data_IF_685002745220
#
_entry.id   IF_685002745220
#
_cell.length_a   1.000
_cell.length_b   1.000
_cell.length_c   1.000
_cell.angle_alpha   90.00
_cell.angle_beta   90.00
_cell.angle_gamma   90.00
#
_symmetry.space_group_name_H-M   'P 1'
#
loop_
_entity.id
_entity.type
_entity.pdbx_description
1 polymer ?
#
# COMPACT_ATOMS: atom_id res chain seq x y z
N UNK A 1 65.72 5.18 -34.52
CA UNK A 1 64.23 4.71 -34.76
C UNK A 1 63.69 3.96 -33.49
N UNK A 2 63.04 4.65 -32.82
CA UNK A 2 62.42 3.95 -31.47
C UNK A 2 61.09 3.18 -32.30
N UNK A 3 60.65 2.40 -31.66
CA UNK A 3 59.49 1.38 -32.21
C UNK A 3 58.76 2.26 -30.96
N UNK A 4 57.66 2.58 -31.16
CA UNK A 4 56.54 2.62 -29.74
C UNK A 4 55.55 1.74 -29.77
N UNK A 5 55.50 1.03 -28.89
CA UNK A 5 54.39 -0.34 -28.79
C UNK A 5 53.55 0.47 -27.76
N UNK A 6 52.37 0.68 -28.63
CA UNK A 6 50.83 0.89 -28.40
C UNK A 6 50.41 -0.08 -27.87
N UNK A 7 50.10 -0.07 -26.54
CA UNK A 7 49.30 -1.23 -25.89
C UNK A 7 48.07 -0.51 -25.67
N UNK A 8 46.70 -1.23 -26.54
CA UNK A 8 45.32 -0.83 -26.40
C UNK A 8 44.54 -1.52 -25.29
N UNK A 9 45.03 -1.27 -23.70
CA UNK A 9 44.30 -1.61 -22.83
C UNK A 9 43.02 -2.01 -23.09
N UNK A 10 42.63 -2.78 -23.10
CA UNK A 10 40.89 -3.11 -23.15
C UNK A 10 40.19 -2.71 -21.74
N UNK A 11 39.85 -1.89 -21.25
CA UNK A 11 38.95 -1.41 -20.63
C UNK A 11 37.64 -2.65 -20.70
N UNK A 12 37.76 -3.39 -20.28
CA UNK A 12 36.57 -4.13 -19.79
C UNK A 12 35.27 -3.65 -18.87
N UNK A 13 34.46 -2.87 -19.01
CA UNK A 13 33.46 -2.56 -18.15
C UNK A 13 32.47 -3.53 -17.87
N UNK A 14 32.76 -4.42 -16.58
CA UNK A 14 32.08 -5.16 -16.55
C UNK A 14 30.74 -4.45 -15.73
N UNK A 15 29.65 -4.31 -16.66
CA UNK A 15 28.36 -3.88 -16.39
C UNK A 15 27.61 -4.99 -15.44
N UNK A 16 27.73 -4.60 -14.21
CA UNK A 16 27.66 -5.62 -13.25
C UNK A 16 26.06 -5.25 -13.20
N UNK A 17 25.22 -6.71 -13.82
CA UNK A 17 23.43 -6.74 -13.49
C UNK A 17 23.14 -6.01 -12.35
N UNK A 18 22.94 -4.82 -11.76
CA UNK A 18 21.89 -4.43 -11.13
C UNK A 18 20.38 -5.00 -10.92
N UNK A 19 20.19 -6.13 -10.60
CA UNK A 19 19.18 -6.11 -9.74
C UNK A 19 17.88 -7.34 -10.95
N UNK A 20 18.82 -8.23 -11.39
CA UNK A 20 17.82 -9.33 -11.17
C UNK A 20 18.14 -10.47 -9.99
N UNK A 21 16.94 -10.79 -9.40
CA UNK A 21 16.21 -11.00 -8.15
C UNK A 21 16.48 -12.88 -8.59
N UNK A 22 17.22 -13.41 -8.37
CA UNK A 22 17.55 -15.11 -9.07
C UNK A 22 16.52 -16.01 -8.99
N UNK A 23 16.65 -16.95 -9.73
CA UNK A 23 15.07 -17.71 -9.49
C UNK A 23 15.20 -18.20 -7.85
N UNK A 24 15.49 -18.91 -7.61
CA UNK A 24 15.69 -19.13 -5.91
C UNK A 24 15.36 -18.45 -5.07
N UNK A 25 16.14 -17.08 -5.21
CA UNK A 25 15.08 -16.21 -4.22
C UNK A 25 14.20 -15.37 -4.47
N UNK A 26 13.63 -15.87 -5.89
CA UNK A 26 12.26 -15.12 -6.44
C UNK A 26 11.20 -16.36 -5.46
N UNK A 27 11.22 -17.58 -5.89
CA UNK A 27 10.73 -18.73 -5.54
C UNK A 27 10.73 -19.04 -4.51
N UNK A 28 11.55 -18.35 -3.05
CA UNK A 28 11.41 -18.20 -1.74
C UNK A 28 10.79 -16.96 -1.19
N UNK A 29 10.43 -15.92 -2.35
CA UNK A 29 9.23 -14.87 -2.18
C UNK A 29 8.13 -15.09 -2.26
N UNK A 30 7.68 -16.07 -3.34
CA UNK A 30 6.47 -16.55 -3.21
C UNK A 30 6.18 -17.45 -2.38
N UNK A 31 6.87 -18.27 -1.67
CA UNK A 31 6.31 -19.30 -0.96
C UNK A 31 5.92 -18.67 0.26
N UNK A 32 6.16 -17.16 0.76
CA UNK A 32 6.28 -16.64 1.82
C UNK A 32 5.25 -15.95 1.93
N UNK A 33 4.34 -15.56 1.07
CA UNK A 33 2.86 -15.20 0.72
C UNK A 33 2.06 -15.67 -0.32
N UNK A 34 0.90 -16.05 -0.50
CA UNK A 34 0.22 -16.10 -1.86
C UNK A 34 -0.01 -14.45 -2.51
N UNK A 35 0.09 -13.59 -1.66
CA UNK A 35 -0.14 -12.22 -2.12
C UNK A 35 1.22 -11.66 -2.84
N UNK A 36 2.33 -12.59 -2.54
CA UNK A 36 3.66 -12.07 -3.41
C UNK A 36 3.59 -12.71 -4.69
N UNK A 37 2.09 -13.46 -5.26
CA UNK A 37 2.34 -13.49 -6.89
C UNK A 37 1.61 -12.66 -7.59
N UNK A 38 1.16 -11.49 -7.08
CA UNK A 38 0.97 -10.12 -7.83
C UNK A 38 1.94 -9.34 -8.08
N UNK A 39 3.05 -9.22 -7.45
CA UNK A 39 4.41 -8.57 -7.79
C UNK A 39 5.51 -9.45 -8.72
N UNK A 40 5.52 -8.43 -9.65
CA UNK A 40 6.47 -8.60 -10.49
C UNK A 40 7.94 -9.05 -9.98
N UNK A 41 8.63 -10.45 -10.38
CA UNK A 41 9.93 -10.76 -9.94
C UNK A 41 11.08 -9.02 -10.27
N UNK A 42 11.05 -8.45 -10.88
CA UNK A 42 11.82 -7.53 -11.00
C UNK A 42 12.01 -6.70 -9.62
N UNK A 43 10.87 -6.24 -9.09
CA UNK A 43 10.38 -5.67 -7.79
C UNK A 43 9.88 -6.59 -6.48
N UNK A 44 10.36 -7.87 -6.70
CA UNK A 44 9.69 -8.63 -5.56
C UNK A 44 10.43 -8.36 -4.09
N UNK A 45 11.93 -8.24 -3.99
CA UNK A 45 12.34 -7.92 -2.78
C UNK A 45 12.03 -6.56 -2.23
N UNK A 46 11.92 -5.70 -3.30
CA UNK A 46 11.11 -4.03 -2.91
C UNK A 46 9.75 -4.25 -2.70
N UNK A 47 8.85 -5.31 -2.90
CA UNK A 47 7.37 -5.23 -2.12
C UNK A 47 7.26 -6.07 -1.23
N UNK A 48 8.21 -7.03 -0.88
CA UNK A 48 8.38 -7.54 0.29
C UNK A 48 8.67 -6.32 1.58
N UNK A 49 9.72 -6.09 1.39
CA UNK A 49 9.98 -4.61 2.01
C UNK A 49 8.85 -3.50 2.79
N UNK A 50 8.21 -2.94 1.61
CA UNK A 50 7.01 -2.58 1.45
C UNK A 50 6.20 -2.78 2.25
N UNK A 51 5.95 -4.18 1.79
CA UNK A 51 4.61 -4.58 2.43
C UNK A 51 4.98 -4.81 4.34
N UNK A 52 6.17 -5.23 4.68
CA UNK A 52 6.45 -5.47 5.84
C UNK A 52 6.60 -3.98 6.51
N UNK A 53 6.81 -3.04 5.84
CA UNK A 53 6.96 -1.46 6.15
C UNK A 53 5.50 -0.93 6.32
N UNK A 54 4.42 -1.48 5.58
CA UNK A 54 3.18 -0.57 5.49
C UNK A 54 2.32 -1.70 6.65
N UNK A 55 2.69 -2.76 7.04
CA UNK A 55 2.48 -3.65 8.48
C UNK A 55 2.56 -2.79 9.34
N UNK A 56 3.78 -2.22 9.69
CA UNK A 56 4.03 -1.48 10.74
C UNK A 56 3.20 -0.30 11.67
N UNK A 57 2.12 0.16 10.21
CA UNK A 57 1.29 1.17 10.34
C UNK A 57 0.36 0.69 11.31
N UNK A 58 -0.17 -0.49 11.79
CA UNK A 58 -0.60 -1.28 12.21
C UNK A 58 -0.75 -1.66 13.64
N UNK A 59 0.39 -1.81 13.92
CA UNK A 59 1.44 -2.41 14.81
C UNK A 59 1.69 -1.61 15.91
N UNK A 60 2.63 -0.52 15.25
CA UNK A 60 3.29 0.75 15.56
C UNK A 60 3.34 1.77 15.23
N UNK A 61 2.65 2.44 14.37
CA UNK A 61 2.22 3.55 14.16
C UNK A 61 1.91 4.66 15.18
N UNK A 62 1.64 5.71 14.24
CA UNK A 62 1.21 7.00 15.54
C UNK A 62 -0.06 6.71 15.97
N UNK A 63 -0.94 5.74 15.09
CA UNK A 63 -2.50 5.44 15.81
C UNK A 63 -2.57 3.72 16.29
N UNK A 64 -3.35 3.77 17.39
CA UNK A 64 -3.32 2.54 17.83
C UNK A 64 -3.95 1.51 17.10
N UNK A 65 -3.99 0.33 16.75
CA UNK A 65 -4.24 -0.89 15.88
C UNK A 65 -5.42 -0.61 15.95
N UNK A 66 -6.69 -0.61 16.86
CA UNK A 66 -8.10 -0.28 16.16
C UNK A 66 -8.40 0.92 15.81
N UNK A 67 -7.68 1.70 15.45
CA UNK A 67 -7.57 3.41 14.98
C UNK A 67 -7.34 2.94 13.57
N UNK A 68 -6.22 2.49 13.49
CA UNK A 68 -5.66 2.43 12.16
C UNK A 68 -6.71 0.80 11.49
N UNK A 69 -7.27 -0.21 12.42
CA UNK A 69 -8.07 -0.65 11.06
C UNK A 69 -9.42 0.00 10.83
N UNK A 70 -10.18 0.90 12.01
CA UNK A 70 -11.08 1.25 11.43
C UNK A 70 -10.79 2.20 10.10
N UNK A 71 -9.87 3.01 10.02
CA UNK A 71 -9.65 3.42 8.90
C UNK A 71 -9.22 2.85 7.83
N UNK A 72 -8.95 1.86 8.09
CA UNK A 72 -8.69 0.46 6.91
C UNK A 72 -9.80 0.20 6.22
N UNK A 73 -10.82 0.47 7.24
CA UNK A 73 -11.89 -0.19 6.69
C UNK A 73 -13.23 0.28 6.07
N UNK A 74 -13.00 1.84 6.94
CA UNK A 74 -13.84 2.90 6.06
C UNK A 74 -12.96 3.30 4.63
N UNK A 75 -12.00 3.37 4.01
CA UNK A 75 -11.52 3.50 3.00
C UNK A 75 -11.86 2.01 2.40
N UNK A 76 -11.60 1.16 2.49
CA UNK A 76 -11.97 -0.38 2.01
C UNK A 76 -13.25 -0.11 1.31
N UNK A 77 -14.17 0.14 2.56
CA UNK A 77 -15.94 0.28 2.10
C UNK A 77 -16.04 1.33 1.31
N UNK A 78 -15.77 2.51 1.31
CA UNK A 78 -15.32 4.18 0.42
C UNK A 78 -15.10 3.86 -1.38
N UNK A 79 -13.78 2.55 -1.52
CA UNK A 79 -13.47 2.34 -2.80
C UNK A 79 -14.02 1.06 -3.39
N UNK A 80 -14.96 0.49 -2.64
CA UNK A 80 -16.08 -1.01 -2.76
C UNK A 80 -14.74 -2.03 -3.26
N UNK A 81 -13.50 -1.95 -2.33
CA UNK A 81 -12.59 -2.95 -2.17
C UNK A 81 -13.06 -4.69 -1.69
N UNK A 82 -14.17 -5.46 -2.02
CA UNK A 82 -14.47 -6.91 -1.84
C UNK A 82 -13.31 -7.32 -0.88
N UNK A 83 -11.69 -7.54 -0.81
CA UNK A 83 -11.12 -8.23 -0.89
C UNK A 83 -10.84 -7.58 0.56
N UNK A 84 -10.08 -6.17 0.11
CA UNK A 84 -9.51 -5.56 1.19
C UNK A 84 -10.74 -5.21 2.61
N UNK A 85 -12.01 -5.61 1.74
CA UNK A 85 -12.96 -4.67 3.02
C UNK A 85 -12.98 -6.35 3.95
N UNK A 86 -12.84 -7.58 3.72
CA UNK A 86 -12.96 -9.18 4.07
C UNK A 86 -11.59 -9.27 4.53
N UNK A 87 -10.51 -8.92 4.05
CA UNK A 87 -8.85 -8.52 5.07
C UNK A 87 -9.34 -7.74 6.21
N UNK A 88 -9.47 -6.41 6.28
CA UNK A 88 -9.41 -5.38 7.24
C UNK A 88 -10.77 -6.19 8.43
N UNK A 89 -11.77 -6.45 8.00
CA UNK A 89 -12.83 -7.04 9.17
C UNK A 89 -11.83 -8.41 9.82
N UNK A 90 -11.57 -9.19 9.16
CA UNK A 90 -10.41 -10.45 9.77
C UNK A 90 -10.00 -9.86 10.46
N UNK A 91 -8.99 -8.84 10.31
CA UNK A 91 -7.81 -8.05 11.18
C UNK A 91 -8.17 -7.49 12.39
N UNK A 92 -9.12 -6.54 12.16
CA UNK A 92 -10.00 -6.16 12.99
C UNK A 92 -10.95 -7.04 14.08
N UNK A 93 -11.37 -7.43 14.06
CA UNK A 93 -11.65 -9.10 14.99
C UNK A 93 -10.35 -9.39 16.06
N UNK A 94 -9.52 -10.11 15.30
CA UNK A 94 -8.48 -10.19 15.81
C UNK A 94 -7.69 -9.13 16.53
N UNK A 95 -7.73 -7.91 15.90
CA UNK A 95 -7.35 -6.93 17.26
C UNK A 95 -8.69 -6.16 18.06
N UNK A 96 -9.28 -7.46 18.32
CA UNK A 96 -10.58 -6.68 19.64
C UNK A 96 -11.72 -6.02 19.29
N UNK A 97 -11.83 -5.62 17.88
CA UNK A 97 -12.87 -4.80 17.61
C UNK A 97 -14.22 -5.41 17.16
N UNK A 98 -15.26 -4.99 18.08
CA UNK A 98 -16.63 -5.21 18.07
C UNK A 98 -17.15 -5.32 16.32
N UNK A 99 -18.31 -5.97 16.48
CA UNK A 99 -19.16 -5.86 14.62
C UNK A 99 -19.76 -4.23 14.66
N UNK A 100 -20.08 -3.57 15.76
CA UNK A 100 -21.16 -2.92 16.46
C UNK A 100 -19.70 -1.23 15.58
N UNK A 101 -17.85 -1.41 16.10
CA UNK A 101 -17.31 -0.51 15.75
C UNK A 101 -16.88 -0.61 14.38
N UNK A 102 -16.97 -2.01 13.96
CA UNK A 102 -16.85 -2.24 12.39
C UNK A 102 -17.72 -1.60 11.11
N UNK A 103 -19.40 -1.93 11.74
CA UNK A 103 -20.26 -1.23 11.49
C UNK A 103 -20.19 0.23 10.90
N UNK A 104 -19.96 0.97 12.02
CA UNK A 104 -19.64 2.07 12.17
C UNK A 104 -18.90 2.90 11.21
N UNK A 105 -17.56 1.95 11.53
CA UNK A 105 -16.36 2.87 10.30
C UNK A 105 -17.10 2.41 8.67
N UNK A 106 -18.11 1.35 8.69
CA UNK A 106 -18.40 1.51 7.40
C UNK A 106 -19.75 2.75 7.01
N UNK A 107 -20.68 2.95 8.16
CA UNK A 107 -21.63 3.90 8.02
C UNK A 107 -21.08 5.40 7.96
N UNK A 108 -19.91 5.56 8.69
CA UNK A 108 -18.94 6.72 8.53
C UNK A 108 -18.86 7.18 6.78
N UNK A 109 -18.17 5.98 6.25
CA UNK A 109 -17.79 5.65 4.79
C UNK A 109 -18.80 6.05 4.00
N UNK A 110 -20.67 5.36 3.93
CA UNK A 110 -21.17 5.81 3.64
C UNK A 110 -21.59 7.30 3.58
N UNK A 111 -21.02 8.29 4.73
CA UNK A 111 -21.90 9.05 4.97
C UNK A 111 -21.22 10.43 3.82
N UNK A 112 -19.76 9.91 4.65
CA UNK A 112 -18.65 10.72 3.38
C UNK A 112 -18.82 10.40 1.84
N UNK A 113 -19.63 9.83 1.45
CA UNK A 113 -19.82 9.28 0.00
C UNK A 113 -21.02 10.07 -0.40
N UNK A 114 -22.08 10.03 1.10
CA UNK A 114 -23.46 10.89 0.21
C UNK A 114 -22.96 12.17 0.34
N UNK A 115 -22.24 13.00 1.45
CA UNK A 115 -22.41 14.61 1.75
C UNK A 115 -21.30 15.07 0.15
N UNK A 116 -20.46 13.88 -0.24
CA UNK A 116 -19.56 14.62 -1.69
C UNK A 116 -20.90 14.40 -2.60
N UNK A 117 -21.68 13.73 -2.55
CA UNK A 117 -22.18 13.36 -3.99
C UNK A 117 -23.54 14.25 -3.96
N UNK A 118 -23.58 14.59 -2.61
CA UNK A 118 -25.21 15.97 -2.51
C UNK A 118 -24.21 17.57 -2.39
N UNK A 119 -22.93 17.76 -2.03
CA UNK A 119 -22.09 18.95 -2.65
C UNK A 119 -21.71 18.89 -3.60
N UNK A 120 -21.21 18.05 -4.46
CA UNK A 120 -20.80 18.09 -6.10
C UNK A 120 -22.28 18.19 -6.83
N UNK A 121 -23.20 17.33 -6.74
CA UNK A 121 -24.57 17.24 -7.41
C UNK A 121 -25.27 19.00 -7.20
N UNK A 122 -25.00 19.69 -6.40
CA UNK A 122 -25.66 20.85 -5.73
C UNK A 122 -24.74 21.71 -6.28
N UNK A 123 -23.68 21.62 -6.75
CA UNK A 123 -22.77 23.02 -7.12
C UNK A 123 -22.45 23.90 -5.76
N UNK A 124 -21.85 23.06 -4.48
CA UNK A 124 -22.20 23.72 -3.43
C UNK A 124 -20.37 24.20 -3.27
N UNK A 125 -20.36 25.63 -3.20
CA UNK A 125 -19.33 26.44 -3.57
C UNK A 125 -17.93 26.35 -1.87
N UNK A 126 -17.00 26.62 -2.42
CA UNK A 126 -15.90 26.44 -1.11
C UNK A 126 -16.65 27.85 -0.09
N UNK A 127 -17.06 28.46 -0.44
CA UNK A 127 -17.44 30.19 0.76
C UNK A 127 -19.01 29.97 1.23
N UNK A 128 -19.64 29.26 0.61
CA UNK A 128 -21.09 28.29 1.24
C UNK A 128 -20.64 26.96 2.65
N UNK A 129 -19.16 26.34 1.58
CA UNK A 129 -18.86 24.59 3.01
C UNK A 129 -17.80 25.58 3.69
N UNK A 130 -17.18 26.76 3.91
CA UNK A 130 -16.49 27.20 4.63
C UNK A 130 -17.56 28.47 5.68
N UNK A 131 -18.60 28.49 5.46
CA UNK A 131 -19.46 29.06 6.20
C UNK A 131 -20.48 28.35 7.24
N UNK A 132 -20.60 26.80 6.75
CA UNK A 132 -21.47 26.02 7.52
C UNK A 132 -20.70 25.35 8.50
N UNK A 133 -19.32 25.71 8.18
CA UNK A 133 -18.19 25.13 9.18
C UNK A 133 -17.79 25.83 10.67
N UNK A 134 -18.39 27.62 10.33
CA UNK A 134 -18.20 28.21 11.31
C UNK A 134 -19.59 27.86 12.49
#
# INVERSE_FOLDING_TARGET
>A
MKKITLIIGLVFISFSALGQTDESSYEKFLEKSPFNRMYPKLIASEAAQYFADWNKLFSSGPTTTKEARLAAISASAAIRCEYCIKAQVIFAKKAGLTDDEIKAAVQIAAEVARFSTLLYGNEFTDEEFNKALE
#
